data_IF_301567432103
#
_entry.id   IF_301567432103
#
_cell.length_a   1.000
_cell.length_b   1.000
_cell.length_c   1.000
_cell.angle_alpha   90.00
_cell.angle_beta   90.00
_cell.angle_gamma   90.00
#
_symmetry.space_group_name_H-M   'P 1'
#
loop_
_entity.id
_entity.type
_entity.pdbx_description
1 polymer ?
#
# COMPACT_ATOMS: atom_id res chain seq x y z
N UNK A 1 -21.49 9.07 2.07
CA UNK A 1 -22.85 9.03 2.13
C UNK A 1 -23.42 8.82 3.21
N UNK A 2 -22.42 7.87 4.62
CA UNK A 2 -23.01 7.34 5.77
C UNK A 2 -22.91 8.42 6.71
N UNK A 3 -22.64 9.64 6.63
CA UNK A 3 -22.42 10.65 7.39
C UNK A 3 -20.80 11.31 7.76
N UNK A 4 -20.08 10.59 7.26
CA UNK A 4 -18.80 10.70 7.17
C UNK A 4 -18.40 12.08 6.44
N UNK A 5 -17.34 13.40 6.58
CA UNK A 5 -17.19 14.64 6.68
C UNK A 5 -15.90 14.05 5.85
N UNK A 6 -15.08 14.75 4.77
CA UNK A 6 -14.07 14.35 3.97
C UNK A 6 -13.43 15.81 4.25
N UNK A 7 -12.35 15.87 4.80
CA UNK A 7 -11.77 17.70 4.54
C UNK A 7 -10.13 17.45 3.63
N UNK A 8 -10.58 17.68 2.38
CA UNK A 8 -9.33 17.98 1.15
C UNK A 8 -8.24 18.80 1.74
N UNK A 9 -7.43 18.96 1.34
CA UNK A 9 -6.30 19.77 1.33
C UNK A 9 -6.06 20.48 2.78
N UNK A 10 -6.66 19.50 3.57
CA UNK A 10 -5.80 19.78 5.39
C UNK A 10 -5.50 18.91 5.76
N UNK A 11 -3.78 19.14 5.94
CA UNK A 11 -2.86 18.11 6.01
C UNK A 11 -3.04 18.04 7.47
N UNK A 12 -2.65 17.15 8.13
CA UNK A 12 -2.45 16.73 9.68
C UNK A 12 -0.97 17.12 10.19
N UNK A 13 -0.86 18.20 10.58
CA UNK A 13 0.36 18.78 11.51
C UNK A 13 0.77 18.04 12.56
N UNK A 14 -0.06 18.46 13.32
CA UNK A 14 0.57 17.34 14.79
C UNK A 14 -0.33 16.64 15.14
N UNK A 15 -0.20 15.84 15.98
CA UNK A 15 -1.24 14.90 17.08
C UNK A 15 -1.09 14.61 19.00
N UNK A 16 -1.62 15.16 19.58
CA UNK A 16 -1.81 14.71 20.35
C UNK A 16 -3.05 14.65 21.51
N UNK A 17 -2.50 13.90 23.09
CA UNK A 17 -3.43 13.39 23.45
C UNK A 17 -3.43 14.28 24.91
N UNK A 18 -4.97 14.79 25.40
CA UNK A 18 -4.66 15.84 26.44
C UNK A 18 -4.97 14.71 27.87
N UNK A 19 -5.16 15.53 29.03
CA UNK A 19 -5.07 14.42 30.12
C UNK A 19 -6.15 13.28 30.15
N UNK A 20 -7.18 14.08 29.56
CA UNK A 20 -8.34 13.64 29.71
C UNK A 20 -9.15 12.49 28.61
N UNK A 21 -7.69 12.04 28.18
CA UNK A 21 -7.52 10.70 26.88
C UNK A 21 -8.45 10.94 25.83
N UNK A 22 -8.62 12.31 25.24
CA UNK A 22 -8.58 12.80 24.12
C UNK A 22 -7.77 13.11 23.26
N UNK A 23 -8.12 12.78 22.30
CA UNK A 23 -7.03 13.39 21.19
C UNK A 23 -7.54 14.82 20.50
N UNK A 24 -6.30 15.70 20.06
CA UNK A 24 -6.20 16.48 19.27
C UNK A 24 -5.23 16.54 17.99
N UNK A 25 -6.44 16.61 16.76
CA UNK A 25 -5.48 16.47 15.76
C UNK A 25 -5.58 17.52 15.17
N UNK A 26 -4.45 18.36 15.36
CA UNK A 26 -4.07 19.24 14.47
C UNK A 26 -4.04 19.97 13.05
N UNK A 27 -4.14 20.68 12.38
CA UNK A 27 -4.95 20.45 10.74
C UNK A 27 -4.40 21.88 10.66
N UNK A 28 -4.21 21.87 9.10
CA UNK A 28 -4.09 23.67 8.48
C UNK A 28 -4.88 24.50 8.59
N UNK A 29 -6.42 23.92 8.87
CA UNK A 29 -7.37 24.46 8.87
C UNK A 29 -8.50 24.74 10.30
N UNK A 30 -7.02 24.15 11.40
CA UNK A 30 -7.86 24.02 13.07
C UNK A 30 -7.91 22.64 13.66
N UNK A 31 -8.09 22.76 14.60
CA UNK A 31 -8.14 21.66 15.81
C UNK A 31 -9.21 20.72 16.11
N UNK A 32 -8.88 19.67 15.47
CA UNK A 32 -10.11 18.45 15.93
C UNK A 32 -10.14 17.79 17.00
N UNK A 33 -10.91 17.76 18.08
CA UNK A 33 -10.64 16.72 19.21
C UNK A 33 -11.54 15.83 18.93
N UNK A 34 -11.16 14.77 19.26
CA UNK A 34 -11.75 12.96 19.52
C UNK A 34 -11.22 12.01 19.85
N UNK A 35 -12.00 11.72 20.42
CA UNK A 35 -11.74 9.96 21.15
C UNK A 35 -10.78 9.23 20.50
N UNK A 36 -10.75 9.08 19.37
CA UNK A 36 -10.42 7.63 18.84
C UNK A 36 -9.35 8.29 17.18
N UNK A 37 -8.56 8.02 16.77
CA UNK A 37 -7.67 8.38 16.07
C UNK A 37 -7.00 7.49 15.04
N UNK A 38 -7.29 6.84 13.55
CA UNK A 38 -6.69 5.71 13.17
C UNK A 38 -5.90 6.47 11.84
N UNK A 39 -4.56 5.71 12.17
CA UNK A 39 -3.58 6.18 11.51
C UNK A 39 -3.76 5.14 9.80
N UNK A 40 -3.98 6.04 8.53
CA UNK A 40 -4.52 5.33 7.62
C UNK A 40 -3.68 6.22 6.44
N UNK A 41 -2.35 6.10 6.98
CA UNK A 41 -1.66 7.24 6.15
C UNK A 41 -0.69 6.46 4.85
N UNK A 42 -1.30 5.43 4.90
CA UNK A 42 -0.39 5.18 3.73
C UNK A 42 0.89 5.18 3.33
N UNK A 43 1.76 6.08 3.09
CA UNK A 43 2.99 5.70 2.24
C UNK A 43 3.67 6.56 3.56
N UNK A 44 2.34 7.85 3.80
CA UNK A 44 3.07 8.46 5.05
C UNK A 44 3.23 7.87 6.59
N UNK A 45 2.29 6.89 6.76
CA UNK A 45 1.90 6.47 8.13
C UNK A 45 2.91 6.50 9.05
N UNK A 46 4.22 6.08 8.78
CA UNK A 46 5.80 5.40 9.99
C UNK A 46 5.43 7.63 10.54
N UNK A 47 5.32 8.42 9.47
CA UNK A 47 5.49 9.94 9.47
C UNK A 47 4.34 10.07 10.74
N UNK A 48 3.30 10.06 10.04
CA UNK A 48 2.16 10.12 11.33
C UNK A 48 2.25 9.72 12.26
N UNK A 49 2.49 8.08 12.32
CA UNK A 49 2.80 7.72 13.55
C UNK A 49 4.00 8.65 14.74
N UNK A 50 5.10 8.84 14.04
CA UNK A 50 5.56 9.76 14.73
C UNK A 50 5.56 11.04 15.25
N UNK A 51 4.27 11.59 15.22
CA UNK A 51 3.30 12.16 15.48
C UNK A 51 3.27 12.05 17.19
N UNK A 52 2.85 10.35 17.24
CA UNK A 52 2.47 10.16 18.90
C UNK A 52 3.75 9.69 19.27
N UNK A 53 5.54 9.23 18.68
CA UNK A 53 5.86 8.88 19.54
C UNK A 53 6.13 7.29 19.04
N UNK A 54 5.56 6.70 17.88
CA UNK A 54 5.02 5.44 17.05
C UNK A 54 6.33 5.41 16.53
N UNK A 55 6.70 4.28 15.96
CA UNK A 55 7.64 3.83 14.98
C UNK A 55 6.67 2.42 14.29
N UNK A 56 6.11 2.63 12.78
CA UNK A 56 5.90 1.68 12.50
C UNK A 56 6.51 1.17 12.03
N UNK A 57 6.40 -0.47 12.11
CA UNK A 57 7.27 -0.81 11.38
C UNK A 57 6.86 -1.22 9.73
N UNK A 58 7.59 -0.21 9.29
CA UNK A 58 6.89 -0.10 7.44
C UNK A 58 8.35 0.37 6.56
N UNK A 59 8.41 0.17 5.35
CA UNK A 59 9.44 0.78 4.21
C UNK A 59 8.90 0.60 3.41
N UNK A 60 8.85 2.33 2.47
CA UNK A 60 8.20 2.06 1.28
C UNK A 60 9.45 1.25 -0.07
N UNK A 61 9.28 0.99 -0.84
CA UNK A 61 9.86 0.03 -1.63
C UNK A 61 9.58 0.34 -2.86
N UNK A 62 10.35 1.07 -3.98
CA UNK A 62 10.30 0.79 -5.57
C UNK A 62 9.26 -0.15 -6.33
N UNK A 63 8.41 -0.27 -6.68
CA UNK A 63 7.67 -1.16 -7.71
C UNK A 63 7.04 -0.66 -8.73
N UNK A 64 7.37 -1.70 -9.96
CA UNK A 64 7.19 -1.28 -11.14
C UNK A 64 5.59 -1.66 -11.84
N UNK A 65 4.78 -1.47 -13.07
CA UNK A 65 4.69 -2.22 -13.86
C UNK A 65 4.34 -1.67 -15.40
N UNK A 66 4.05 -2.66 -16.56
CA UNK A 66 4.34 -2.24 -17.70
C UNK A 66 2.72 -2.06 -18.71
N UNK A 67 2.39 -0.74 -18.48
CA UNK A 67 1.26 -0.78 -19.40
C UNK A 67 1.80 -0.53 -21.47
N UNK A 68 1.19 -1.62 -21.76
CA UNK A 68 0.99 -1.66 -23.42
C UNK A 68 0.34 -0.96 -23.66
N UNK A 69 0.76 -0.49 -25.23
CA UNK A 69 -0.39 -0.14 -26.49
C UNK A 69 -1.21 -0.63 -26.47
N UNK A 70 -2.55 -0.26 -27.44
CA UNK A 70 -3.22 -0.94 -27.95
C UNK A 70 -3.06 -2.69 -28.26
N UNK A 71 -3.44 -3.22 -27.89
CA UNK A 71 -3.59 -4.77 -28.44
C UNK A 71 -4.87 -5.18 -29.24
N UNK A 72 -4.75 -5.77 -30.80
CA UNK A 72 -5.79 -6.08 -31.38
C UNK A 72 -7.03 -7.46 -30.69
N UNK A 73 -5.83 -8.24 -30.22
CA UNK A 73 -6.30 -9.11 -29.48
C UNK A 73 -7.10 -9.00 -27.92
N UNK A 74 -6.94 -8.09 -27.86
CA UNK A 74 -7.80 -7.68 -26.38
C UNK A 74 -9.17 -6.56 -26.91
N UNK A 75 -8.74 -5.66 -27.91
CA UNK A 75 -10.16 -5.06 -28.85
C UNK A 75 -11.22 -6.31 -29.29
N UNK A 76 -10.34 -7.28 -29.82
CA UNK A 76 -11.43 -8.65 -30.69
C UNK A 76 -12.21 -9.13 -29.31
N UNK A 77 -11.40 -9.88 -28.64
CA UNK A 77 -11.94 -10.48 -27.34
C UNK A 77 -12.96 -9.53 -27.06
N UNK A 78 -12.89 -8.07 -26.52
CA UNK A 78 -14.01 -6.96 -25.97
C UNK A 78 -15.18 -7.21 -27.15
N UNK A 79 -14.66 -6.78 -28.50
CA UNK A 79 -16.07 -7.07 -29.37
C UNK A 79 -16.62 -7.87 -29.48
N UNK A 80 -15.88 -9.13 -29.09
CA UNK A 80 -16.58 -10.59 -29.58
C UNK A 80 -17.46 -11.04 -28.02
N UNK A 81 -17.12 -10.69 -27.19
CA UNK A 81 -17.57 -11.13 -25.93
C UNK A 81 -18.46 -10.37 -24.66
N UNK A 82 -17.99 -8.86 -25.31
CA UNK A 82 -18.97 -7.79 -24.80
C UNK A 82 -18.31 -7.87 -23.46
N UNK A 83 -17.13 -7.92 -22.97
CA UNK A 83 -16.18 -8.51 -21.44
C UNK A 83 -15.01 -8.36 -21.68
N UNK A 84 -14.31 -7.62 -20.61
CA UNK A 84 -13.06 -7.60 -20.35
C UNK A 84 -12.24 -8.93 -19.83
N UNK A 85 -11.15 -9.06 -20.14
CA UNK A 85 -10.18 -10.10 -19.69
C UNK A 85 -9.79 -10.12 -18.51
N UNK A 86 -10.22 -11.30 -17.66
CA UNK A 86 -9.76 -11.62 -16.29
C UNK A 86 -8.26 -10.96 -16.28
N UNK A 87 -7.87 -10.62 -14.92
CA UNK A 87 -6.77 -10.44 -14.21
C UNK A 87 -6.27 -12.28 -13.78
N UNK A 88 -4.74 -12.13 -13.97
CA UNK A 88 -4.15 -13.33 -13.97
C UNK A 88 -3.16 -12.78 -12.79
N UNK A 89 -2.62 -13.74 -11.68
CA UNK A 89 -1.94 -13.77 -11.04
C UNK A 89 -0.68 -15.03 -11.27
N UNK A 90 0.59 -15.39 -11.48
CA UNK A 90 1.20 -16.09 -11.38
C UNK A 90 2.25 -16.09 -10.04
N UNK A 91 2.02 -16.29 -9.21
CA UNK A 91 2.83 -16.57 -7.78
C UNK A 91 4.05 -17.05 -7.84
N UNK A 92 4.10 -17.72 -8.68
CA UNK A 92 5.55 -18.64 -8.85
C UNK A 92 6.44 -17.70 -10.10
N UNK A 93 6.18 -16.79 -10.59
CA UNK A 93 6.12 -16.31 -11.77
C UNK A 93 6.70 -14.95 -11.51
N UNK A 94 6.07 -14.57 -10.31
CA UNK A 94 5.95 -13.20 -9.70
C UNK A 94 5.17 -12.15 -10.74
N UNK A 95 4.92 -12.43 -11.35
CA UNK A 95 4.16 -11.52 -12.38
C UNK A 95 2.53 -11.46 -12.09
N UNK A 96 1.76 -10.34 -12.26
CA UNK A 96 0.30 -10.17 -12.29
C UNK A 96 0.22 -9.81 -13.50
N UNK A 97 -1.40 -9.84 -14.14
CA UNK A 97 -1.92 -9.37 -15.54
C UNK A 97 -2.75 -8.71 -15.28
N UNK A 98 -3.40 -7.75 -15.72
CA UNK A 98 -4.85 -7.50 -15.89
C UNK A 98 -5.42 -6.48 -17.40
N UNK A 99 -6.44 -6.30 -17.65
CA UNK A 99 -6.81 -5.49 -18.86
C UNK A 99 -6.87 -4.29 -18.39
N UNK A 100 -6.18 -3.12 -19.43
CA UNK A 100 -6.40 -1.68 -18.98
C UNK A 100 -6.47 -1.07 -20.10
N UNK A 101 -8.11 -0.74 -20.07
CA UNK A 101 -8.74 -0.13 -21.59
C UNK A 101 -8.39 -1.21 -22.79
N UNK A 102 -7.48 -0.92 -24.09
CA UNK A 102 -7.52 -1.60 -25.19
C UNK A 102 -6.64 -2.25 -25.44
N UNK A 103 -5.58 -2.46 -24.01
CA UNK A 103 -3.83 -2.79 -23.69
C UNK A 103 -4.26 -3.94 -22.53
N UNK A 104 -2.77 -4.16 -22.03
CA UNK A 104 -2.60 -5.00 -20.42
C UNK A 104 -1.87 -4.37 -20.16
N UNK A 105 -2.39 -4.45 -18.78
CA UNK A 105 -1.06 -4.21 -17.70
C UNK A 105 0.02 -5.06 -17.30
N UNK A 106 1.01 -5.18 -16.82
CA UNK A 106 2.07 -6.59 -16.84
C UNK A 106 2.88 -5.98 -15.42
N UNK A 107 2.30 -6.14 -14.22
CA UNK A 107 3.33 -6.03 -13.28
C UNK A 107 3.54 -7.09 -13.01
N UNK A 108 5.16 -6.42 -11.96
CA UNK A 108 6.37 -7.45 -11.08
C UNK A 108 5.98 -7.45 -10.23
N UNK A 109 6.60 -8.46 -9.17
CA UNK A 109 7.09 -8.60 -7.81
C UNK A 109 8.52 -8.88 -7.78
N UNK A 110 9.14 -8.08 -8.49
CA UNK A 110 11.17 -7.82 -8.95
C UNK A 110 11.44 -7.91 -7.46
N UNK A 111 12.59 -9.15 -7.91
CA UNK A 111 13.19 -9.63 -6.45
C UNK A 111 14.53 -8.17 -6.21
N UNK A 112 14.64 -7.61 -6.78
CA UNK A 112 15.63 -6.63 -6.66
C UNK A 112 14.67 -5.58 -5.96
N UNK A 113 14.24 -5.40 -5.46
CA UNK A 113 13.35 -4.09 -5.08
C UNK A 113 14.19 -2.94 -4.35
N UNK A 114 13.69 -1.80 -4.72
CA UNK A 114 14.98 -1.09 -3.97
C UNK A 114 14.28 -0.31 -2.86
N UNK A 115 14.78 0.34 -1.85
CA UNK A 115 13.98 1.29 -0.87
C UNK A 115 14.33 2.39 -1.43
N UNK A 116 13.22 3.13 -1.23
CA UNK A 116 12.83 4.71 -1.47
C UNK A 116 12.95 5.73 -0.58
N UNK A 117 12.29 5.04 0.73
CA UNK A 117 12.43 6.02 1.98
C UNK A 117 13.03 5.22 2.87
N UNK A 118 13.78 5.07 3.18
CA UNK A 118 14.68 4.56 4.76
C UNK A 118 14.27 4.94 5.49
N UNK A 119 14.47 6.32 5.53
CA UNK A 119 14.18 6.77 7.18
C UNK A 119 13.42 7.78 7.13
N UNK A 120 12.72 8.45 6.03
CA UNK A 120 11.63 9.57 5.96
C UNK A 120 11.35 9.71 5.24
N UNK A 121 10.20 9.71 5.19
CA UNK A 121 8.81 9.76 3.80
C UNK A 121 8.59 11.51 3.30
N UNK A 122 9.26 12.00 2.33
CA UNK A 122 9.08 13.34 2.12
C UNK A 122 7.54 14.02 2.30
N UNK A 123 7.17 14.76 3.20
CA UNK A 123 5.42 15.29 2.91
C UNK A 123 5.11 16.04 1.70
N UNK A 124 6.48 16.13 0.93
CA UNK A 124 5.36 16.87 -0.34
C UNK A 124 5.84 16.14 -1.57
N UNK A 125 5.93 15.05 -1.80
CA UNK A 125 6.14 13.74 -2.30
C UNK A 125 4.54 13.75 -2.97
N UNK A 126 4.06 13.92 -4.04
CA UNK A 126 3.02 13.35 -5.07
C UNK A 126 3.02 13.70 -5.96
N UNK A 127 2.12 13.24 -6.86
CA UNK A 127 1.84 13.36 -8.55
C UNK A 127 2.71 13.22 -9.10
N UNK A 128 3.77 12.58 -8.62
CA UNK A 128 5.29 12.56 -9.34
C UNK A 128 5.33 11.03 -9.48
N UNK A 129 5.89 9.99 -10.72
CA UNK A 129 6.35 8.98 -10.38
C UNK A 129 7.89 8.98 -10.41
N UNK A 130 8.45 7.47 -10.19
CA UNK A 130 9.86 7.45 -9.73
C UNK A 130 10.41 7.05 -11.22
N UNK A 131 12.08 7.06 -11.47
CA UNK A 131 12.56 6.56 -12.74
C UNK A 131 12.25 5.08 -13.14
N UNK A 132 11.77 4.74 -14.17
CA UNK A 132 11.73 3.29 -14.65
C UNK A 132 13.12 2.94 -14.64
N UNK A 133 13.01 1.70 -13.84
CA UNK A 133 14.34 0.68 -13.98
C UNK A 133 14.23 -0.77 -14.91
N UNK A 134 14.10 -0.82 -16.21
CA UNK A 134 13.98 -1.78 -16.89
C UNK A 134 14.64 -2.83 -16.82
N UNK A 135 15.61 -2.64 -16.52
CA UNK A 135 16.82 -4.06 -15.99
C UNK A 135 16.56 -4.34 -15.11
N UNK A 136 16.27 -3.94 -13.98
CA UNK A 136 15.47 -4.61 -13.01
C UNK A 136 14.08 -5.38 -13.10
N UNK A 137 13.36 -5.00 -13.96
CA UNK A 137 12.29 -6.39 -13.90
C UNK A 137 11.96 -6.83 -15.55
N UNK A 138 13.10 -6.56 -16.25
CA UNK A 138 13.48 -7.84 -17.23
C UNK A 138 12.88 -9.29 -16.86
N UNK A 139 13.80 -9.82 -16.02
CA UNK A 139 13.42 -11.41 -15.58
C UNK A 139 12.00 -11.37 -15.31
N UNK A 140 11.28 -10.79 -15.10
CA UNK A 140 9.47 -10.67 -14.48
C UNK A 140 9.09 -10.46 -15.82
N UNK A 141 9.30 -9.71 -17.20
CA UNK A 141 8.84 -9.37 -18.27
C UNK A 141 9.31 -10.52 -18.54
N UNK A 142 10.40 -11.39 -18.74
CA UNK A 142 10.49 -12.72 -19.48
C UNK A 142 9.53 -13.55 -19.05
N UNK A 143 8.94 -13.55 -17.97
CA UNK A 143 7.86 -14.59 -17.55
C UNK A 143 6.83 -14.11 -18.10
N UNK A 144 6.63 -12.93 -18.34
CA UNK A 144 5.45 -12.48 -18.69
C UNK A 144 4.74 -12.75 -20.37
N UNK A 145 5.97 -12.42 -20.88
CA UNK A 145 6.20 -12.82 -22.43
C UNK A 145 6.27 -14.59 -22.81
N UNK A 146 6.64 -15.31 -21.69
CA UNK A 146 6.36 -16.81 -22.41
C UNK A 146 4.67 -17.36 -21.33
N UNK A 147 4.04 -16.24 -21.11
CA UNK A 147 3.14 -16.87 -20.74
C UNK A 147 2.07 -16.28 -21.65
N UNK A 148 2.08 -14.82 -22.27
CA UNK A 148 1.01 -14.03 -22.98
C UNK A 148 2.41 -14.02 -24.13
N UNK A 149 2.72 -15.09 -24.89
CA UNK A 149 3.29 -14.37 -26.36
C UNK A 149 2.61 -13.03 -27.02
N UNK A 150 1.65 -12.52 -27.01
CA UNK A 150 1.36 -11.29 -27.60
C UNK A 150 1.55 -10.21 -27.24
N UNK A 151 2.29 -10.20 -25.49
CA UNK A 151 3.09 -8.94 -25.41
C UNK A 151 4.71 -8.52 -26.11
N UNK A 152 4.88 -9.80 -26.41
CA UNK A 152 6.18 -9.40 -27.64
C UNK A 152 6.32 -8.86 -29.04
N UNK A 153 4.68 -8.55 -29.14
CA UNK A 153 4.45 -7.50 -30.16
C UNK A 153 4.02 -6.61 -30.10
N UNK A 154 3.52 -6.23 -28.37
CA UNK A 154 2.78 -4.93 -28.49
C UNK A 154 3.75 -3.66 -27.57
N UNK A 155 4.05 -2.83 -28.32
CA UNK A 155 4.50 -1.70 -27.63
C UNK A 155 4.05 -1.20 -26.15
N UNK A 156 5.29 -0.62 -25.86
CA UNK A 156 5.32 -0.03 -24.26
C UNK A 156 5.32 1.67 -24.63
N UNK A 157 3.59 1.30 -23.92
CA UNK A 157 3.10 2.80 -23.78
C UNK A 157 3.79 3.53 -22.32
N UNK A 158 3.84 2.90 -21.37
CA UNK A 158 4.38 3.92 -20.31
C UNK A 158 4.92 2.23 -19.37
N UNK A 159 5.98 2.92 -18.72
CA UNK A 159 6.25 1.93 -17.54
C UNK A 159 6.21 3.44 -16.04
N UNK A 160 5.60 2.25 -14.78
CA UNK A 160 5.01 3.40 -13.75
C UNK A 160 6.24 2.54 -13.00
N UNK A 161 7.33 3.46 -12.39
CA UNK A 161 7.82 2.70 -11.16
C UNK A 161 7.20 3.89 -9.76
N UNK A 162 6.59 3.47 -8.59
CA UNK A 162 6.29 4.49 -7.91
C UNK A 162 6.37 3.55 -6.30
N UNK A 163 6.46 4.03 -4.90
CA UNK A 163 6.84 4.16 -4.20
C UNK A 163 5.53 2.80 -3.16
N UNK A 164 5.94 1.82 -2.52
CA UNK A 164 4.92 0.84 -2.14
C UNK A 164 5.59 0.21 -0.85
N UNK A 165 4.44 0.43 0.22
CA UNK A 165 4.66 0.32 1.63
C UNK A 165 4.18 -1.19 1.94
N UNK A 166 5.52 -1.83 2.06
CA UNK A 166 5.58 -3.23 3.12
C UNK A 166 5.95 -2.87 4.73
N UNK A 167 5.05 -4.21 5.18
CA UNK A 167 5.48 -4.37 6.46
C UNK A 167 6.54 -5.71 6.77
N UNK A 168 7.50 -6.01 7.53
CA UNK A 168 8.33 -7.04 7.59
C UNK A 168 8.02 -8.37 6.88
N UNK A 169 6.90 -9.00 7.07
CA UNK A 169 6.03 -9.68 6.88
C UNK A 169 5.24 -9.63 5.73
N UNK A 170 5.32 -8.64 5.10
CA UNK A 170 4.74 -8.28 4.07
C UNK A 170 2.74 -8.02 4.39
N UNK A 171 2.43 -8.35 5.77
CA UNK A 171 0.99 -8.43 5.56
C UNK A 171 0.84 -6.64 6.29
N UNK A 172 -0.55 -6.58 6.36
CA UNK A 172 -0.91 -5.30 6.82
C UNK A 172 -0.84 -4.99 8.21
N UNK A 173 -0.55 -3.71 8.74
CA UNK A 173 -0.65 -3.22 10.27
C UNK A 173 -1.65 -2.75 10.91
N UNK A 174 -2.78 -3.62 11.28
CA UNK A 174 -4.37 -3.35 11.64
C UNK A 174 -4.37 -3.25 13.29
N UNK A 175 -5.47 -2.23 13.84
CA UNK A 175 -5.83 -2.46 14.94
C UNK A 175 -5.64 -1.49 15.61
N UNK A 176 -5.72 -1.73 17.17
CA UNK A 176 -5.42 -0.80 18.26
C UNK A 176 -3.48 -0.61 18.74
N UNK A 177 -3.01 0.20 18.39
CA UNK A 177 -1.49 0.09 18.95
C UNK A 177 -1.24 0.42 20.59
N UNK A 178 -0.49 -1.30 20.46
CA UNK A 178 -0.17 -1.12 22.18
C UNK A 178 0.53 0.15 22.76
N UNK A 179 -0.25 0.50 23.89
CA UNK A 179 0.51 1.62 24.80
C UNK A 179 -0.17 2.79 24.14
N UNK A 180 -1.31 3.42 23.03
CA UNK A 180 -1.84 4.40 23.19
C UNK A 180 -3.42 4.36 22.97
N UNK A 181 -3.94 4.83 23.84
CA UNK A 181 -5.45 4.41 24.13
C UNK A 181 -6.39 4.63 22.87
N UNK A 182 -6.94 4.49 22.15
CA UNK A 182 -7.87 5.02 21.08
C UNK A 182 -7.19 5.34 19.86
N UNK A 183 -5.81 4.87 19.75
CA UNK A 183 -4.91 4.72 18.50
C UNK A 183 -5.17 3.96 17.94
N UNK A 184 -5.14 3.73 16.61
CA UNK A 184 -5.86 2.67 15.70
C UNK A 184 -5.04 2.59 14.55
N UNK A 185 -4.24 1.63 13.66
CA UNK A 185 -3.69 1.91 12.89
C UNK A 185 -4.34 0.95 11.46
N UNK A 186 -4.10 1.23 10.11
CA UNK A 186 -4.73 1.05 9.37
C UNK A 186 -3.72 0.96 7.95
N UNK A 187 -2.29 0.50 8.19
CA UNK A 187 -1.42 0.94 7.19
C UNK A 187 -0.94 -0.51 6.91
N UNK A 188 0.11 -0.43 6.10
CA UNK A 188 1.19 -1.59 5.34
C UNK A 188 0.25 -2.17 4.54
N UNK A 189 -0.78 -1.63 4.05
CA UNK A 189 -2.01 -2.46 3.32
C UNK A 189 -1.70 -2.54 1.84
N UNK A 190 -0.83 -3.11 1.52
CA UNK A 190 0.21 -3.18 0.23
C UNK A 190 -0.70 -3.20 -1.05
N UNK A 191 -2.07 -4.31 -0.65
CA UNK A 191 -3.15 -4.36 -1.92
C UNK A 191 -4.18 -3.59 -1.90
N UNK A 192 -4.22 -2.36 -1.44
CA UNK A 192 -5.42 -1.34 -1.11
C UNK A 192 -6.84 -1.73 -1.66
N UNK A 193 -6.34 -1.71 -3.05
CA UNK A 193 -7.96 -1.68 -3.53
C UNK A 193 -8.37 -2.85 -3.55
N UNK A 194 -7.72 -3.98 -3.41
CA UNK A 194 -8.61 -5.48 -2.89
C UNK A 194 -9.16 -5.64 -1.66
N UNK A 195 -7.77 -5.05 -0.67
CA UNK A 195 -8.35 -5.29 0.91
C UNK A 195 -8.71 -4.40 1.47
N UNK A 196 -8.82 -2.91 1.34
CA UNK A 196 -9.46 -1.72 2.28
C UNK A 196 -10.60 -1.68 2.13
N UNK A 197 -11.60 -2.58 1.67
CA UNK A 197 -12.97 -2.69 2.48
C UNK A 197 -12.79 -3.83 3.57
N UNK A 198 -11.92 -4.92 3.63
CA UNK A 198 -12.06 -5.74 4.78
C UNK A 198 -11.65 -5.14 5.36
N UNK A 199 -10.33 -4.40 5.47
CA UNK A 199 -9.74 -3.27 6.42
C UNK A 199 -10.70 -2.42 7.41
N UNK A 200 -11.02 -2.01 6.35
CA UNK A 200 -12.41 -0.98 7.26
C UNK A 200 -13.02 -1.90 8.28
N UNK A 201 -13.93 -2.87 7.39
CA UNK A 201 -14.48 -3.61 7.95
C UNK A 201 -13.98 -4.37 9.69
N UNK A 202 -13.04 -4.66 9.40
CA UNK A 202 -12.23 -5.32 10.37
C UNK A 202 -12.05 -3.96 11.85
N UNK A 203 -11.53 -2.97 11.31
CA UNK A 203 -11.55 -2.43 12.40
C UNK A 203 -12.97 -1.41 12.80
N UNK A 204 -13.67 -1.00 12.15
CA UNK A 204 -14.88 -0.86 12.32
C UNK A 204 -15.74 -1.62 13.39
N UNK A 205 -15.82 -3.31 13.17
CA UNK A 205 -16.04 -4.16 14.68
C UNK A 205 -15.71 -3.58 15.37
N UNK A 206 -13.81 -3.33 15.54
CA UNK A 206 -13.11 -3.97 16.33
C UNK A 206 -13.03 -2.29 17.36
N UNK A 207 -13.89 -1.24 16.54
CA UNK A 207 -13.86 0.15 17.49
C UNK A 207 -14.88 -0.28 17.83
N UNK A 208 -16.07 -0.69 17.57
CA UNK A 208 -17.38 -0.73 18.08
C UNK A 208 -17.41 -1.56 18.77
N UNK A 209 -17.11 -3.12 18.53
CA UNK A 209 -17.78 -4.16 19.40
C UNK A 209 -16.50 -4.98 19.86
N UNK A 210 -15.49 -4.50 19.92
CA UNK A 210 -13.86 -4.92 21.40
C UNK A 210 -13.54 -5.57 20.28
N UNK A 211 -13.69 -6.63 18.98
CA UNK A 211 -13.30 -7.41 18.23
C UNK A 211 -13.70 -7.39 16.99
N UNK A 212 -12.61 -7.76 15.97
CA UNK A 212 -12.77 -7.81 14.54
C UNK A 212 -13.73 -8.29 13.96
N UNK A 213 -14.43 -9.23 14.32
CA UNK A 213 -15.26 -9.90 13.85
C UNK A 213 -14.70 -11.23 13.23
N UNK A 214 -13.51 -11.70 12.73
CA UNK A 214 -13.36 -12.69 12.12
C UNK A 214 -11.64 -12.42 12.30
N UNK A 215 -10.78 -13.85 12.24
CA UNK A 215 -9.08 -13.50 12.03
C UNK A 215 -8.59 -12.92 11.53
N UNK A 216 -7.44 -11.49 11.86
CA UNK A 216 -6.52 -11.01 11.54
C UNK A 216 -5.79 -11.07 12.27
N UNK A 217 -5.65 -11.76 13.26
CA UNK A 217 -4.02 -12.06 14.11
C UNK A 217 -2.56 -12.13 12.98
N UNK A 218 -2.65 -12.58 11.98
CA UNK A 218 -1.32 -12.45 10.92
C UNK A 218 -1.24 -11.12 10.67
N UNK A 219 -2.13 -10.21 10.86
CA UNK A 219 -2.16 -8.34 10.26
C UNK A 219 -2.30 -7.73 11.69
N UNK A 220 -2.49 -8.10 12.83
CA UNK A 220 -2.31 -7.62 14.52
C UNK A 220 -1.33 -6.60 14.25
N UNK A 221 -1.58 -5.26 14.14
CA UNK A 221 -0.02 -4.56 14.26
C UNK A 221 0.76 -4.93 15.73
N UNK A 222 -0.48 -5.62 16.59
CA UNK A 222 0.45 -5.87 17.95
C UNK A 222 1.63 -7.03 17.78
N UNK A 223 1.50 -7.55 16.99
CA UNK A 223 2.22 -8.73 16.45
C UNK A 223 3.89 -8.16 16.46
N UNK A 224 3.92 -6.99 16.19
CA UNK A 224 5.09 -6.09 16.48
C UNK A 224 5.64 -5.05 17.66
N UNK A 225 6.59 -5.65 17.99
CA UNK A 225 6.73 -4.18 19.58
C UNK A 225 7.73 -3.23 19.23
N UNK A 226 8.25 -2.62 20.53
CA UNK A 226 9.12 -1.90 20.34
C UNK A 226 10.55 -2.13 19.62
N UNK A 227 10.97 -3.27 19.78
CA UNK A 227 11.78 -4.44 19.40
C UNK A 227 12.03 -4.35 17.90
N UNK A 228 10.87 -3.90 17.14
CA UNK A 228 10.72 -4.01 15.25
C UNK A 228 11.24 -2.39 15.32
N UNK A 229 12.77 -1.59 15.72
CA UNK A 229 13.19 -0.93 15.32
C UNK A 229 13.38 -0.63 13.80
N UNK A 230 13.45 0.97 13.40
CA UNK A 230 13.38 1.09 12.17
C UNK A 230 15.08 0.28 11.22
N UNK A 231 15.74 0.12 12.34
CA UNK A 231 16.94 -0.34 11.47
C UNK A 231 16.31 -1.78 11.11
N UNK A 232 15.63 -2.79 12.02
CA UNK A 232 14.99 -4.23 12.22
C UNK A 232 14.21 -4.18 10.70
N UNK A 233 13.04 -3.09 10.57
CA UNK A 233 12.07 -2.73 9.32
C UNK A 233 12.90 -3.01 8.19
N UNK A 234 13.90 -2.07 8.59
CA UNK A 234 14.56 -1.89 7.09
C UNK A 234 15.24 -3.06 6.52
N UNK A 235 16.11 -3.87 7.70
CA UNK A 235 16.93 -5.01 7.17
C UNK A 235 15.65 -6.01 6.92
N UNK A 236 14.72 -6.15 7.05
CA UNK A 236 13.96 -7.41 7.55
C UNK A 236 12.86 -7.10 6.24
N UNK A 237 12.69 -6.05 5.64
CA UNK A 237 11.63 -5.77 4.24
C UNK A 237 12.69 -5.91 3.51
N UNK A 238 13.97 -5.55 3.63
CA UNK A 238 15.07 -6.39 2.01
C UNK A 238 15.17 -7.25 2.26
N UNK A 239 15.03 -8.11 3.00
CA UNK A 239 15.27 -9.64 2.97
C UNK A 239 13.97 -10.27 2.56
N UNK A 240 12.61 -9.68 2.58
CA UNK A 240 12.19 -10.15 2.01
C UNK A 240 12.12 -9.99 0.38
N UNK A 241 12.37 -8.67 0.14
CA UNK A 241 11.78 -7.96 -1.22
C UNK A 241 12.96 -7.67 -2.08
N UNK A 242 14.40 -7.53 -1.14
CA UNK A 242 15.41 -7.21 -2.43
C UNK A 242 16.69 -8.46 -2.25
N UNK A 243 15.83 -9.63 -2.87
CA UNK A 243 16.86 -10.47 -2.70
C UNK A 243 17.42 -10.64 -4.18
#
# INVERSE_FOLDING_TARGET
>A
VLGAEIELRNPVLEITQNSDGMWNVITKNGTISTEHVVNAGGLWAREVGRMVGLELPLLAMEHMYLLTDEMPEVIDFNSETGRELVGVIDFKGEIYTRQERNGLLLGTYEQACKPWSPINTPWDFGHELLQPDLDRITPSLEVGFRHFPAFEKAGIKQVINGPFTFAPDGNPLIGPVPGLTNYWSACAVMAGFSQGGGVGLALANWMVNGDPGFDIFAMDVARFGEWATLRYTNAKVRENYSK
#
